data_IF_887606154491
#
_entry.id   IF_887606154491
#
_cell.length_a   1.000
_cell.length_b   1.000
_cell.length_c   1.000
_cell.angle_alpha   90.00
_cell.angle_beta   90.00
_cell.angle_gamma   90.00
#
_symmetry.space_group_name_H-M   'P 1'
#
loop_
_entity.id
_entity.type
_entity.pdbx_description
1 polymer ?
#
# COMPACT_ATOMS: atom_id res chain seq x y z
N UNK A 1 1.59 -9.89 -18.92
CA UNK A 1 0.86 -8.52 -19.33
C UNK A 1 1.58 -7.45 -17.94
N UNK A 2 2.34 -6.41 -18.49
CA UNK A 2 2.31 -5.34 -17.28
C UNK A 2 1.63 -5.18 -16.09
N UNK A 3 2.35 -4.53 -15.48
CA UNK A 3 1.70 -3.75 -14.09
C UNK A 3 0.43 -2.40 -15.36
N UNK A 4 -0.91 -2.18 -14.77
CA UNK A 4 -1.00 -0.98 -15.38
C UNK A 4 -0.38 0.32 -14.60
N UNK A 5 -0.38 1.53 -14.64
CA UNK A 5 0.00 2.69 -14.26
C UNK A 5 -0.48 3.28 -12.59
N UNK A 6 -1.90 2.65 -13.09
CA UNK A 6 -3.02 3.11 -11.88
C UNK A 6 -4.42 1.75 -11.97
N UNK A 7 -4.10 1.02 -10.24
CA UNK A 7 -5.45 0.32 -10.22
C UNK A 7 -5.81 0.14 -9.13
N UNK A 8 -6.75 1.13 -8.98
CA UNK A 8 -7.43 1.71 -7.40
C UNK A 8 -8.01 0.49 -6.61
N UNK A 9 -7.18 0.25 -5.72
CA UNK A 9 -7.38 -0.57 -4.69
C UNK A 9 -8.92 0.05 -3.56
N UNK A 10 -9.97 -1.00 -3.34
CA UNK A 10 -10.86 -0.82 -2.71
C UNK A 10 -10.63 -0.33 -1.04
N UNK A 11 -9.40 -0.66 -0.40
CA UNK A 11 -8.89 -0.83 1.04
C UNK A 11 -8.23 0.07 0.83
N UNK A 12 -8.92 1.31 1.45
CA UNK A 12 -8.35 2.18 2.01
C UNK A 12 -9.21 3.02 2.76
N UNK A 13 -8.89 4.15 3.28
CA UNK A 13 -9.79 5.30 3.96
C UNK A 13 -8.70 6.71 4.44
N UNK A 14 -9.39 7.48 5.29
CA UNK A 14 -8.86 8.59 5.38
C UNK A 14 -7.94 8.12 6.28
N UNK A 15 -6.58 9.22 6.11
CA UNK A 15 -5.81 9.35 7.37
C UNK A 15 -6.36 9.84 8.69
N UNK A 16 -6.05 9.26 9.60
CA UNK A 16 -6.89 9.31 11.03
C UNK A 16 -5.73 10.72 11.34
N UNK A 17 -6.48 11.33 12.98
CA UNK A 17 -5.87 12.46 13.45
C UNK A 17 -4.85 13.88 12.96
N UNK A 18 -5.42 13.98 11.42
CA UNK A 18 -4.71 15.05 10.84
C UNK A 18 -3.78 14.74 10.45
N UNK A 19 -2.79 13.02 10.76
CA UNK A 19 -1.66 12.82 10.55
C UNK A 19 -1.63 12.28 8.53
N UNK A 20 -0.07 12.67 8.33
CA UNK A 20 0.61 12.88 7.15
C UNK A 20 2.05 12.11 7.13
N UNK A 21 1.95 11.55 5.50
CA UNK A 21 2.82 10.57 5.34
C UNK A 21 4.40 11.60 5.50
N UNK A 22 4.79 10.62 6.37
CA UNK A 22 6.57 10.96 7.11
C UNK A 22 7.60 9.98 6.54
N UNK A 23 6.88 8.93 6.52
CA UNK A 23 7.77 7.60 6.11
C UNK A 23 7.27 7.04 4.72
N UNK A 24 8.23 6.46 4.75
CA UNK A 24 8.71 5.29 3.17
C UNK A 24 8.65 3.65 4.55
N UNK A 25 7.66 2.86 4.20
CA UNK A 25 7.65 1.27 4.21
C UNK A 25 8.05 0.48 2.92
N UNK A 26 9.19 -0.67 3.06
CA UNK A 26 9.21 -0.77 1.60
C UNK A 26 8.68 -2.44 2.33
N UNK A 27 7.88 -3.15 1.66
CA UNK A 27 7.53 -4.41 1.56
C UNK A 27 7.82 -5.27 0.23
N UNK A 28 7.73 -6.69 0.35
CA UNK A 28 7.71 -7.70 -0.33
C UNK A 28 6.22 -8.51 -0.12
N UNK A 29 5.95 -8.68 -1.07
CA UNK A 29 4.79 -9.39 -1.43
C UNK A 29 4.49 -10.92 -1.10
N UNK A 30 5.66 -11.53 -1.36
CA UNK A 30 5.66 -13.26 -1.13
C UNK A 30 4.80 -13.40 -1.93
N UNK A 31 4.53 -13.10 -3.31
CA UNK A 31 3.56 -13.78 -4.06
C UNK A 31 4.45 -13.95 -5.51
N UNK A 32 3.59 -15.05 -6.41
CA UNK A 32 4.44 -16.22 -7.27
C UNK A 32 4.60 -14.87 -8.68
N UNK A 33 3.60 -13.80 -8.78
CA UNK A 33 4.06 -12.40 -9.68
C UNK A 33 2.85 -11.10 -9.28
N UNK A 34 3.86 -10.02 -9.42
CA UNK A 34 3.34 -8.59 -9.87
C UNK A 34 1.97 -8.78 -9.91
N UNK A 35 1.06 -9.37 -10.49
CA UNK A 35 -0.21 -9.71 -11.17
C UNK A 35 -0.82 -10.47 -9.92
N UNK A 36 -0.79 -11.47 -9.50
CA UNK A 36 -1.14 -11.81 -8.38
C UNK A 36 -1.06 -10.93 -6.78
N UNK A 37 0.16 -10.81 -6.78
CA UNK A 37 0.11 -9.21 -5.63
C UNK A 37 -0.81 -8.19 -6.10
N UNK A 38 -1.26 -7.68 -7.47
CA UNK A 38 -2.12 -6.70 -7.60
C UNK A 38 -3.48 -6.80 -7.11
N UNK A 39 -3.61 -8.29 -7.32
CA UNK A 39 -5.27 -9.01 -7.32
C UNK A 39 -5.51 -9.55 -5.81
N UNK A 40 -4.52 -9.53 -4.64
CA UNK A 40 -4.76 -9.45 -3.25
C UNK A 40 -5.06 -8.03 -3.00
N UNK A 41 -3.57 -6.89 -3.26
CA UNK A 41 -3.77 -6.20 -2.76
C UNK A 41 -5.07 -5.12 -2.94
N UNK A 42 -5.99 -5.52 -4.15
CA UNK A 42 -7.45 -4.89 -4.42
C UNK A 42 -8.21 -5.78 -4.05
N UNK A 43 -8.40 -7.02 -3.45
CA UNK A 43 -9.25 -7.65 -2.74
C UNK A 43 -10.15 -7.19 -1.69
N UNK A 44 -11.22 -6.79 -1.58
CA UNK A 44 -11.98 -5.99 -0.60
C UNK A 44 -11.97 -7.20 0.60
N UNK A 45 -11.72 -8.62 0.62
CA UNK A 45 -12.08 -10.04 1.63
C UNK A 45 -10.60 -9.45 2.06
N UNK A 46 -9.51 -8.95 1.42
CA UNK A 46 -8.06 -9.08 1.70
C UNK A 46 -7.42 -7.92 3.04
N UNK A 47 -8.39 -6.90 2.88
CA UNK A 47 -8.66 -6.12 4.11
C UNK A 47 -7.02 -5.30 3.96
N UNK A 48 -6.49 -5.28 3.49
CA UNK A 48 -5.04 -4.96 2.76
C UNK A 48 -4.68 -4.25 1.31
N UNK A 49 -3.80 -3.72 1.63
CA UNK A 49 -3.23 -2.79 0.16
C UNK A 49 -1.60 -1.47 0.32
N UNK A 50 -1.22 -1.75 -0.40
CA UNK A 50 0.01 -0.67 -0.48
C UNK A 50 -0.30 1.02 -1.29
N UNK A 51 0.30 1.62 -1.38
CA UNK A 51 0.01 3.08 -2.30
C UNK A 51 0.78 2.63 -3.34
N UNK A 52 1.90 1.85 -4.36
CA UNK A 52 2.54 1.36 -4.70
C UNK A 52 2.93 -0.08 -4.83
N UNK A 53 2.87 -0.83 -6.36
CA UNK A 53 3.42 -2.16 -6.24
C UNK A 53 4.33 -1.74 -7.44
N UNK A 54 5.53 -2.62 -7.04
CA UNK A 54 6.66 -2.50 -8.44
C UNK A 54 6.71 -4.06 -8.47
N UNK A 55 6.67 -3.79 -10.01
CA UNK A 55 6.82 -5.04 -10.86
C UNK A 55 8.42 -5.12 -10.92
N UNK A 56 9.02 -7.05 -11.12
CA UNK A 56 10.38 -7.21 -11.06
C UNK A 56 10.60 -6.68 -12.80
N UNK A 57 9.99 -6.32 -13.62
CA UNK A 57 10.81 -5.40 -14.68
C UNK A 57 10.54 -3.94 -14.08
N UNK A 58 10.27 -3.27 -13.04
CA UNK A 58 10.55 -2.46 -12.90
C UNK A 58 9.01 -1.74 -13.38
N UNK A 59 7.97 -1.63 -13.19
CA UNK A 59 7.04 -1.57 -13.85
C UNK A 59 6.16 -1.19 -12.84
N UNK A 60 5.60 0.37 -12.29
CA UNK A 60 5.17 0.71 -10.70
C UNK A 60 3.53 1.12 -11.61
N UNK A 61 3.07 0.12 -10.22
CA UNK A 61 1.36 0.15 -10.21
C UNK A 61 1.11 1.07 -9.11
N UNK A 62 0.21 2.22 -9.27
CA UNK A 62 -0.22 3.06 -7.88
C UNK A 62 -1.65 2.39 -7.56
N UNK A 63 -2.21 2.02 -6.44
CA UNK A 63 -3.32 1.38 -5.84
C UNK A 63 -3.83 2.44 -5.26
N UNK A 64 -3.55 2.98 -4.23
CA UNK A 64 -4.10 4.12 -3.44
C UNK A 64 -3.18 5.74 -3.23
N UNK A 65 -3.66 6.56 -3.73
CA UNK A 65 -3.91 7.60 -3.53
C UNK A 65 -3.15 8.39 -2.05
N UNK A 66 -1.97 8.80 -2.34
CA UNK A 66 -1.01 9.30 -1.21
C UNK A 66 -1.90 9.92 -0.27
N UNK A 67 -2.89 10.69 -0.41
CA UNK A 67 -3.50 11.41 -0.10
C UNK A 67 -4.19 10.44 1.50
N UNK A 68 -4.66 9.43 0.97
CA UNK A 68 -5.62 8.54 1.80
C UNK A 68 -4.89 7.54 2.34
N UNK A 69 -5.10 6.74 2.94
CA UNK A 69 -4.43 5.80 4.57
C UNK A 69 -4.94 4.29 3.45
N UNK A 70 -3.86 3.59 2.90
CA UNK A 70 -3.56 2.92 2.43
C UNK A 70 -3.04 1.68 3.68
N UNK A 71 -3.81 -0.08 3.75
CA UNK A 71 -3.44 -0.24 5.17
C UNK A 71 -2.68 -1.74 4.70
N UNK A 72 -0.91 -1.15 4.84
CA UNK A 72 0.05 -2.47 4.98
C UNK A 72 0.63 -2.15 6.17
N UNK A 73 0.84 -1.83 7.15
CA UNK A 73 1.64 -1.68 7.86
C UNK A 73 0.89 -2.51 9.51
N UNK A 74 -0.38 -3.06 9.29
CA UNK A 74 -0.56 -3.49 10.73
C UNK A 74 -0.77 -2.16 12.04
N UNK A 75 -0.79 -2.95 12.66
CA UNK A 75 -1.01 -2.13 14.07
C UNK A 75 0.55 -1.73 14.26
N UNK A 76 1.34 -1.36 13.53
CA UNK A 76 2.65 -1.28 13.48
C UNK A 76 3.01 0.37 14.37
N UNK A 77 4.29 0.07 15.06
CA UNK A 77 4.98 1.83 15.62
C UNK A 77 5.79 1.54 15.10
N UNK A 78 6.40 2.78 15.11
CA UNK A 78 7.62 3.39 14.60
C UNK A 78 8.02 4.72 15.51
N UNK A 79 9.36 4.80 16.47
CA UNK A 79 9.90 5.83 16.98
C UNK A 79 8.99 5.98 18.46
N UNK A 80 8.10 5.26 18.78
CA UNK A 80 7.14 5.53 20.19
C UNK A 80 5.90 6.40 19.24
N UNK A 81 5.74 6.11 17.84
CA UNK A 81 4.42 6.76 17.34
C UNK A 81 3.41 5.56 16.36
N UNK A 82 2.38 5.33 16.83
CA UNK A 82 1.83 4.37 16.20
C UNK A 82 1.06 5.08 14.96
N UNK A 83 0.06 4.06 14.13
CA UNK A 83 -0.35 4.00 13.23
C UNK A 83 -0.01 4.48 11.93
N UNK A 84 1.44 3.55 11.50
CA UNK A 84 2.07 3.97 10.52
C UNK A 84 1.03 3.68 9.58
N UNK A 85 0.54 3.05 9.09
CA UNK A 85 -0.38 3.52 7.73
C UNK A 85 -0.90 5.21 7.37
N UNK A 86 -1.20 6.19 8.58
CA UNK A 86 -1.74 7.24 8.42
C UNK A 86 -0.41 7.89 8.51
N UNK A 87 0.99 7.29 8.59
CA UNK A 87 2.22 8.17 8.27
C UNK A 87 3.05 7.91 7.44
N UNK A 88 2.75 6.71 6.15
CA UNK A 88 3.51 6.47 5.55
C UNK A 88 2.69 6.28 4.41
N UNK A 89 3.64 6.04 3.21
CA UNK A 89 3.74 5.63 1.93
C UNK A 89 4.07 4.18 2.29
N UNK A 90 3.05 3.21 1.57
CA UNK A 90 3.62 1.80 1.65
C UNK A 90 3.95 1.46 0.07
N UNK A 91 5.26 0.98 -0.03
CA UNK A 91 5.44 0.24 -1.61
C UNK A 91 5.90 -1.57 -1.01
#
# INVERSE_FOLDING_TARGET
>A
MSLPPWHPSPNFGPRRDGLRPALIVIHYTAMDSARAALDRLCDPGAQVSAHYLVGADGAVCQMVEEAARAWHAGAGEWAGKGDINSRSIGI
#
